data_IF_641806449531
#
_entry.id   IF_641806449531
#
_cell.length_a   1.000
_cell.length_b   1.000
_cell.length_c   1.000
_cell.angle_alpha   90.00
_cell.angle_beta   90.00
_cell.angle_gamma   90.00
#
_symmetry.space_group_name_H-M   'P 1'
#
loop_
_entity.id
_entity.type
_entity.pdbx_description
1 polymer ?
#
# COMPACT_ATOMS: atom_id res chain seq x y z
N UNK A 1 -76.65 -20.69 10.97
CA UNK A 1 -75.90 -21.93 10.25
C UNK A 1 -75.67 -21.16 8.52
N UNK A 2 -74.88 -20.30 8.70
CA UNK A 2 -74.34 -19.64 7.05
C UNK A 2 -72.97 -19.54 6.87
N UNK A 3 -72.87 -20.13 5.93
CA UNK A 3 -71.05 -19.71 4.81
C UNK A 3 -70.40 -18.88 5.47
N UNK A 4 -69.14 -19.81 5.69
CA UNK A 4 -67.75 -19.67 5.36
C UNK A 4 -67.58 -19.03 4.08
N UNK A 5 -66.27 -18.42 3.83
CA UNK A 5 -65.41 -18.28 2.81
C UNK A 5 -64.99 -16.94 2.98
N UNK A 6 -63.88 -16.69 2.77
CA UNK A 6 -62.87 -15.33 2.11
C UNK A 6 -62.36 -14.55 3.36
N UNK A 7 -60.41 -15.82 3.40
CA UNK A 7 -59.52 -14.82 3.52
C UNK A 7 -58.39 -15.73 3.71
N UNK A 8 -58.24 -16.18 2.07
CA UNK A 8 -56.82 -16.81 1.63
C UNK A 8 -56.48 -15.90 0.25
N UNK A 9 -55.89 -14.82 0.29
CA UNK A 9 -54.97 -13.67 -0.22
C UNK A 9 -53.97 -12.95 0.31
N UNK A 10 -52.62 -12.42 0.20
CA UNK A 10 -51.89 -11.20 0.51
C UNK A 10 -51.08 -11.77 1.68
N UNK A 11 -50.46 -12.70 1.91
CA UNK A 11 -49.38 -12.54 2.82
C UNK A 11 -48.09 -13.60 2.31
N UNK A 12 -47.36 -13.59 0.94
CA UNK A 12 -46.48 -13.89 0.52
C UNK A 12 -45.73 -13.72 -0.31
N UNK A 13 -45.24 -12.37 -0.51
CA UNK A 13 -44.92 -11.69 -1.74
C UNK A 13 -43.93 -10.38 -0.91
N UNK A 14 -43.56 -10.38 0.34
CA UNK A 14 -42.45 -9.11 0.22
C UNK A 14 -41.34 -9.98 1.20
N UNK A 15 -40.99 -11.27 0.97
CA UNK A 15 -39.55 -11.76 1.99
C UNK A 15 -38.86 -12.85 1.07
N UNK A 16 -38.82 -12.14 -0.10
CA UNK A 16 -37.66 -13.03 -1.39
C UNK A 16 -37.00 -11.67 -1.53
N UNK A 17 -37.20 -10.60 -1.50
CA UNK A 17 -36.86 -9.47 -1.96
C UNK A 17 -35.52 -9.08 -1.21
N UNK A 18 -35.16 -9.59 0.15
CA UNK A 18 -34.05 -8.98 1.00
C UNK A 18 -33.17 -9.59 0.89
N UNK A 19 -32.81 -10.86 0.69
CA UNK A 19 -31.45 -11.68 0.48
C UNK A 19 -30.36 -11.95 -0.62
N UNK A 20 -30.64 -11.16 -1.29
CA UNK A 20 -29.97 -10.98 -2.92
C UNK A 20 -28.94 -9.52 -2.64
N UNK A 21 -29.02 -8.76 -1.56
CA UNK A 21 -28.32 -7.24 -0.90
C UNK A 21 -27.41 -7.81 -0.33
N UNK A 22 -26.49 -9.05 -0.64
CA UNK A 22 -25.16 -9.16 0.27
C UNK A 22 -24.36 -10.34 -0.23
N UNK A 23 -24.38 -10.36 -1.62
CA UNK A 23 -23.06 -11.04 -2.10
C UNK A 23 -22.59 -9.66 -3.23
N UNK A 24 -22.14 -8.97 -2.98
CA UNK A 24 -21.23 -8.05 -3.44
C UNK A 24 -20.25 -8.68 -3.04
N UNK A 25 -20.13 -9.65 -3.49
CA UNK A 25 -18.62 -10.27 -3.82
C UNK A 25 -17.18 -9.14 -4.57
N UNK A 26 -16.46 -9.11 -3.50
CA UNK A 26 -16.02 -7.86 -3.10
C UNK A 26 -15.03 -8.14 -4.48
N UNK A 27 -15.15 -7.45 -5.37
CA UNK A 27 -15.04 -7.90 -6.89
C UNK A 27 -13.60 -6.75 -6.72
N UNK A 28 -12.72 -6.30 -5.64
CA UNK A 28 -11.68 -5.57 -5.53
C UNK A 28 -10.39 -6.24 -5.55
N UNK A 29 -9.81 -6.42 -6.51
CA UNK A 29 -8.05 -6.90 -6.96
C UNK A 29 -7.61 -6.31 -5.63
N UNK A 30 -6.53 -6.99 -5.08
CA UNK A 30 -5.45 -7.07 -4.09
C UNK A 30 -4.08 -6.94 -4.51
N UNK A 31 -3.34 -6.53 -4.09
CA UNK A 31 -1.91 -6.52 -4.98
C UNK A 31 -1.19 -8.19 -4.17
N UNK A 32 -1.47 -9.19 -3.38
CA UNK A 32 -1.01 -9.71 -2.83
C UNK A 32 -1.58 -11.56 -3.46
N UNK A 33 -1.04 -12.14 -4.34
CA UNK A 33 -1.48 -13.62 -4.71
C UNK A 33 -0.58 -14.72 -4.01
N UNK A 34 -1.26 -15.62 -3.90
CA UNK A 34 -0.57 -17.26 -4.07
C UNK A 34 -1.35 -18.20 -5.25
N UNK A 35 -0.28 -18.34 -5.55
CA UNK A 35 -0.57 -19.78 -6.79
C UNK A 35 0.81 -20.31 -7.36
N UNK A 36 0.67 -21.13 -8.29
CA UNK A 36 1.74 -22.21 -8.90
C UNK A 36 2.08 -21.90 -10.24
N UNK A 37 3.23 -21.79 -10.21
CA UNK A 37 3.94 -21.90 -11.40
C UNK A 37 3.96 -22.86 -11.98
N UNK A 38 3.37 -23.43 -13.25
CA UNK A 38 2.94 -24.06 -13.76
C UNK A 38 4.34 -25.11 -15.12
N UNK A 39 4.72 -23.83 -15.22
CA UNK A 39 5.88 -23.64 -16.55
C UNK A 39 6.94 -24.31 -16.04
N UNK A 40 7.53 -25.61 -16.75
CA UNK A 40 8.61 -26.54 -16.59
C UNK A 40 9.67 -26.47 -16.80
N UNK A 41 9.81 -25.49 -18.01
CA UNK A 41 11.14 -25.05 -18.36
C UNK A 41 10.98 -23.42 -18.95
N UNK A 42 12.25 -22.94 -18.41
CA UNK A 42 12.54 -21.59 -18.92
C UNK A 42 12.65 -21.02 -20.41
N UNK A 43 12.11 -20.30 -20.70
CA UNK A 43 11.62 -20.00 -22.15
C UNK A 43 12.42 -18.50 -22.91
N UNK A 44 12.77 -18.01 -21.66
CA UNK A 44 13.81 -16.62 -22.13
C UNK A 44 14.58 -16.52 -20.96
N UNK A 45 15.88 -15.26 -21.09
CA UNK A 45 16.90 -14.78 -20.11
C UNK A 45 17.90 -16.23 -20.46
N UNK A 46 19.21 -16.02 -19.74
CA UNK A 46 20.15 -16.37 -19.65
C UNK A 46 20.53 -18.13 -18.90
N UNK A 47 19.01 -18.28 -18.62
CA UNK A 47 18.70 -19.51 -18.22
C UNK A 47 17.50 -19.94 -19.10
N UNK A 48 17.81 -19.56 -20.50
CA UNK A 48 17.02 -20.53 -21.21
C UNK A 48 16.72 -21.78 -21.97
N UNK A 49 15.96 -22.81 -21.53
CA UNK A 49 16.54 -24.06 -21.55
C UNK A 49 16.27 -24.91 -20.74
N UNK A 50 16.43 -24.42 -19.67
CA UNK A 50 16.56 -25.02 -18.01
C UNK A 50 15.56 -25.06 -17.66
N UNK A 51 15.22 -26.32 -16.60
CA UNK A 51 14.39 -26.68 -15.94
C UNK A 51 13.93 -25.77 -15.07
N UNK A 52 12.39 -25.13 -15.39
CA UNK A 52 12.24 -23.46 -14.06
C UNK A 52 12.08 -24.30 -12.60
N UNK A 53 13.15 -23.77 -11.91
CA UNK A 53 13.36 -23.93 -10.11
C UNK A 53 11.69 -23.98 -9.75
N UNK A 54 10.67 -23.17 -9.98
CA UNK A 54 9.25 -23.04 -9.38
C UNK A 54 9.00 -23.60 -10.09
N UNK A 55 8.77 -24.90 -11.07
CA UNK A 55 7.57 -24.88 -11.37
C UNK A 55 6.87 -26.29 -10.62
N UNK A 56 5.78 -26.10 -10.22
CA UNK A 56 5.04 -26.63 -9.32
C UNK A 56 4.94 -26.34 -7.55
N UNK A 57 5.63 -25.48 -7.69
CA UNK A 57 6.21 -24.71 -6.37
C UNK A 57 4.91 -23.30 -6.08
N UNK A 58 4.58 -23.48 -4.40
CA UNK A 58 3.62 -22.15 -4.38
C UNK A 58 4.96 -21.17 -4.53
N UNK A 59 4.06 -19.57 -4.81
CA UNK A 59 5.08 -18.46 -5.06
C UNK A 59 3.99 -17.33 -4.67
N UNK A 60 4.82 -16.56 -4.07
CA UNK A 60 3.55 -15.19 -3.45
C UNK A 60 4.25 -14.35 -5.10
N UNK A 61 2.73 -13.38 -5.75
CA UNK A 61 2.80 -13.25 -6.65
C UNK A 61 2.25 -11.81 -6.06
N UNK A 62 3.19 -10.78 -6.41
CA UNK A 62 2.52 -9.11 -6.43
C UNK A 62 1.85 -9.19 -7.67
N UNK A 63 0.45 -8.34 -7.50
CA UNK A 63 -0.22 -8.10 -8.84
C UNK A 63 0.01 -6.43 -9.58
N UNK A 64 0.24 -6.10 -10.53
CA UNK A 64 0.34 -4.67 -10.82
C UNK A 64 -0.86 -5.02 -11.77
N UNK A 65 -1.81 -4.00 -11.07
CA UNK A 65 -2.83 -3.39 -11.53
C UNK A 65 -2.93 -2.00 -12.08
N UNK A 66 -2.97 -1.88 -13.49
CA UNK A 66 -3.32 -0.64 -14.46
C UNK A 66 -4.71 -0.22 -14.04
N UNK A 67 -5.17 0.90 -14.40
CA UNK A 67 -6.07 1.64 -14.32
C UNK A 67 -7.59 1.04 -16.11
N UNK A 68 -8.74 1.30 -15.92
CA UNK A 68 -9.78 1.14 -16.80
C UNK A 68 -8.80 1.67 -18.13
N UNK A 69 -8.62 1.23 -19.18
CA UNK A 69 -8.27 0.47 -20.60
C UNK A 69 -7.11 0.41 -20.89
N UNK A 70 -6.13 -0.15 -19.58
CA UNK A 70 -4.76 -0.19 -19.80
C UNK A 70 -4.82 -1.96 -19.18
N UNK A 71 -6.16 -2.66 -18.70
CA UNK A 71 -5.99 -3.68 -18.13
C UNK A 71 -5.42 -5.01 -18.89
N UNK A 72 -4.90 -5.06 -19.78
CA UNK A 72 -4.13 -6.10 -20.53
C UNK A 72 -2.61 -5.87 -19.86
N UNK A 73 -2.26 -4.99 -19.52
CA UNK A 73 -0.96 -4.82 -19.26
C UNK A 73 -0.75 -4.97 -17.33
N UNK A 74 -2.06 -5.65 -17.00
CA UNK A 74 -2.08 -6.54 -15.51
C UNK A 74 -1.52 -7.56 -15.51
N UNK A 75 -0.34 -7.43 -14.89
CA UNK A 75 0.21 -9.02 -14.99
C UNK A 75 1.21 -8.98 -13.17
N UNK A 76 1.41 -10.37 -13.03
CA UNK A 76 2.02 -10.78 -11.87
C UNK A 76 3.81 -10.52 -11.85
N UNK A 77 4.07 -10.31 -10.74
CA UNK A 77 5.73 -10.50 -10.64
C UNK A 77 5.66 -11.17 -9.48
N UNK A 78 7.12 -12.14 -9.53
CA UNK A 78 6.87 -13.67 -8.52
C UNK A 78 8.10 -12.95 -7.48
N UNK A 79 7.45 -12.90 -6.44
CA UNK A 79 8.40 -12.26 -5.05
C UNK A 79 8.86 -13.56 -4.58
N UNK A 80 7.77 -14.54 -4.50
CA UNK A 80 8.72 -15.57 -3.08
C UNK A 80 9.18 -16.92 -4.31
N UNK A 81 10.15 -16.67 -4.79
CA UNK A 81 10.54 -17.36 -5.84
C UNK A 81 12.06 -18.23 -5.93
N UNK A 82 11.97 -19.12 -6.15
CA UNK A 82 13.93 -19.27 -6.20
C UNK A 82 14.19 -19.12 -7.85
N UNK A 83 15.86 -18.52 -7.55
CA UNK A 83 16.12 -18.46 -8.79
C UNK A 83 17.12 -18.59 -8.63
N UNK A 84 18.07 -19.00 -10.71
CA UNK A 84 18.97 -19.41 -10.86
C UNK A 84 20.51 -18.22 -10.52
N UNK A 85 21.72 -19.06 -10.11
CA UNK A 85 22.77 -17.49 -9.80
C UNK A 85 23.64 -18.70 -10.65
N UNK A 86 25.11 -17.56 -11.13
CA UNK A 86 26.23 -18.29 -11.57
C UNK A 86 25.96 -18.32 -13.12
N UNK A 87 27.21 -19.09 -13.59
CA UNK A 87 26.85 -19.55 -14.90
C UNK A 87 26.02 -20.44 -15.31
N UNK A 88 25.35 -20.05 -16.72
CA UNK A 88 24.23 -21.37 -17.28
C UNK A 88 24.44 -22.51 -17.16
N UNK A 89 25.76 -22.96 -17.64
CA UNK A 89 26.26 -24.70 -17.82
C UNK A 89 26.29 -25.34 -16.66
N UNK A 90 26.43 -24.44 -15.36
CA UNK A 90 26.40 -25.03 -13.86
C UNK A 90 25.91 -24.14 -12.85
N UNK A 91 24.59 -23.71 -13.14
CA UNK A 91 24.07 -22.61 -12.21
C UNK A 91 23.65 -23.80 -11.04
N UNK A 92 23.92 -22.65 -10.37
CA UNK A 92 23.24 -22.95 -8.75
C UNK A 92 21.71 -22.17 -8.32
N UNK A 93 20.70 -22.91 -7.35
CA UNK A 93 19.41 -22.36 -7.51
C UNK A 93 19.46 -22.03 -6.02
N UNK A 94 18.91 -20.71 -6.00
CA UNK A 94 19.36 -20.26 -4.37
C UNK A 94 17.23 -19.81 -4.22
N UNK A 95 17.32 -19.93 -3.04
CA UNK A 95 15.63 -20.06 -2.63
C UNK A 95 15.27 -18.23 -1.90
N UNK A 96 15.77 -17.27 -2.58
CA UNK A 96 15.69 -16.20 -2.51
C UNK A 96 16.27 -15.38 -3.42
N UNK A 97 16.64 -14.17 -3.38
CA UNK A 97 17.11 -12.88 -4.43
C UNK A 97 16.88 -11.81 -4.09
N UNK A 98 17.63 -10.47 -4.38
CA UNK A 98 17.30 -9.50 -4.01
C UNK A 98 15.86 -8.72 -5.00
N UNK A 99 15.45 -9.54 -5.55
CA UNK A 99 13.92 -9.61 -6.27
C UNK A 99 13.10 -9.82 -5.22
N UNK A 100 12.89 -10.05 -4.59
CA UNK A 100 12.18 -11.23 -3.34
C UNK A 100 11.88 -10.21 -2.55
N UNK A 101 11.38 -9.11 -3.07
CA UNK A 101 10.97 -8.01 -1.66
C UNK A 101 10.12 -7.30 -2.14
N UNK A 102 9.10 -6.99 -1.00
CA UNK A 102 7.82 -5.72 -1.56
C UNK A 102 8.44 -4.67 -0.23
N UNK A 103 8.80 -3.78 -0.36
CA UNK A 103 8.76 -2.93 -1.96
C UNK A 103 9.58 -3.66 -2.94
N UNK A 104 9.08 -3.38 -4.01
CA UNK A 104 10.27 -4.35 -5.11
C UNK A 104 11.47 -2.98 -5.34
N UNK A 105 12.74 -4.03 -5.38
CA UNK A 105 13.62 -3.14 -5.39
C UNK A 105 13.88 -2.21 -6.70
N UNK A 106 13.35 -2.35 -7.87
CA UNK A 106 13.91 -1.75 -8.77
C UNK A 106 13.11 -0.57 -8.68
N UNK A 107 12.29 -0.17 -8.02
CA UNK A 107 11.24 1.17 -7.66
C UNK A 107 12.07 2.17 -6.49
N UNK A 108 13.14 1.75 -6.54
CA UNK A 108 13.72 2.05 -5.17
C UNK A 108 12.79 2.81 -4.03
N UNK A 109 11.78 2.56 -4.00
CA UNK A 109 10.50 2.55 -2.59
C UNK A 109 11.45 2.26 -1.83
N UNK A 110 11.58 3.14 -0.12
CA UNK A 110 11.77 2.38 0.79
C UNK A 110 10.43 1.68 1.74
N UNK A 111 10.83 1.54 2.55
CA UNK A 111 9.77 0.20 3.38
C UNK A 111 8.56 0.83 3.17
N UNK A 112 7.00 -0.08 3.16
CA UNK A 112 5.52 0.85 3.49
C UNK A 112 5.80 1.22 4.96
N UNK A 113 5.54 2.59 4.87
CA UNK A 113 5.26 3.43 6.39
C UNK A 113 4.23 2.80 7.16
N UNK A 114 4.48 2.25 8.13
CA UNK A 114 3.60 2.21 9.30
C UNK A 114 3.11 3.90 9.72
N UNK A 115 1.80 3.41 10.08
CA UNK A 115 0.91 5.09 10.16
C UNK A 115 0.23 4.63 11.53
N UNK A 116 -0.01 5.92 12.07
CA UNK A 116 -0.46 5.54 14.11
C UNK A 116 -1.78 5.05 13.72
N UNK A 117 -2.00 3.91 14.25
CA UNK A 117 -3.00 3.56 14.99
C UNK A 117 -4.32 4.43 15.58
N UNK A 118 -5.53 4.23 15.34
CA UNK A 118 -6.54 5.39 15.53
C UNK A 118 -7.60 4.38 16.73
N UNK A 119 -7.46 3.56 16.49
CA UNK A 119 -9.12 2.72 17.44
C UNK A 119 -7.99 1.33 18.26
N UNK A 120 -9.20 1.56 19.03
CA UNK A 120 -8.85 -0.12 19.92
C UNK A 120 -7.84 -0.80 20.41
N UNK A 121 -7.29 -1.93 19.80
CA UNK A 121 -6.09 -2.89 19.79
C UNK A 121 -4.79 -2.00 19.73
N UNK A 122 -5.07 -0.69 18.72
CA UNK A 122 -3.93 -0.48 17.85
C UNK A 122 -3.45 1.03 18.46
N UNK A 123 -4.10 1.58 19.33
CA UNK A 123 -3.91 2.88 20.09
C UNK A 123 -2.64 2.58 20.52
N UNK A 124 -1.66 4.04 20.54
CA UNK A 124 -0.07 4.23 20.83
C UNK A 124 0.43 2.88 19.76
N UNK A 125 0.05 2.59 18.89
CA UNK A 125 0.81 1.68 18.19
C UNK A 125 1.52 2.27 16.17
N UNK A 126 2.26 1.96 15.83
CA UNK A 126 2.02 2.47 14.30
C UNK A 126 2.11 0.84 13.65
N UNK A 127 1.18 0.96 12.51
CA UNK A 127 0.58 -0.18 12.32
C UNK A 127 1.07 0.20 10.61
N UNK A 128 0.53 -1.27 10.10
CA UNK A 128 0.47 -1.39 8.30
C UNK A 128 -0.93 -1.30 8.14
N UNK A 129 -1.03 -0.52 7.27
CA UNK A 129 -2.45 -0.28 6.46
C UNK A 129 -2.76 0.00 5.24
N UNK A 130 -3.61 -0.18 4.38
CA UNK A 130 -4.10 0.17 3.16
C UNK A 130 -3.84 1.83 3.15
N UNK A 131 -2.77 2.36 2.17
CA UNK A 131 -2.87 3.79 2.32
C UNK A 131 -2.76 4.15 0.90
N UNK A 132 -2.02 5.52 0.44
CA UNK A 132 -1.92 5.62 -1.11
C UNK A 132 -0.58 5.31 -1.57
N UNK A 133 0.03 4.99 -1.00
CA UNK A 133 1.47 4.06 -0.75
C UNK A 133 1.37 2.63 -1.83
N UNK A 134 1.99 2.91 -3.09
CA UNK A 134 1.44 1.43 -4.38
C UNK A 134 2.00 0.28 -3.60
N UNK A 135 2.59 0.08 -2.27
CA UNK A 135 2.27 -1.52 -1.81
C UNK A 135 2.11 -1.38 -0.60
N UNK A 136 1.27 -0.47 -0.39
CA UNK A 136 1.08 -0.64 0.85
C UNK A 136 -0.77 -1.81 1.64
N UNK A 137 -1.36 -2.11 0.36
CA UNK A 137 -2.44 -3.13 0.51
C UNK A 137 -1.53 -4.47 0.53
N UNK A 138 -1.48 -5.03 1.82
CA UNK A 138 -0.97 -6.43 2.15
C UNK A 138 -1.74 -7.59 1.91
N UNK A 139 -2.90 -7.44 1.64
CA UNK A 139 -4.19 -8.46 1.50
C UNK A 139 -3.67 -9.45 0.17
N UNK A 140 -3.30 -10.56 1.36
CA UNK A 140 -3.44 -11.73 0.58
C UNK A 140 -4.84 -12.56 0.36
N UNK A 141 -4.62 -13.28 -1.56
CA UNK A 141 -5.84 -14.32 -1.73
C UNK A 141 -5.15 -15.03 -2.62
N UNK A 142 -5.97 -16.11 -2.99
CA UNK A 142 -5.54 -17.42 -4.24
C UNK A 142 -5.81 -16.54 -5.45
N UNK A 143 -4.91 -16.71 -6.09
CA UNK A 143 -4.99 -16.14 -7.87
C UNK A 143 -6.54 -17.13 -8.57
N UNK A 144 -6.79 -18.31 -7.98
CA UNK A 144 -8.48 -18.40 -8.19
C UNK A 144 -9.42 -17.43 -7.20
N UNK A 145 -9.37 -17.13 -6.81
CA UNK A 145 -10.28 -15.60 -6.56
C UNK A 145 -10.17 -15.32 -7.63
N UNK A 146 -9.95 -14.97 -8.62
CA UNK A 146 -10.26 -14.24 -9.91
C UNK A 146 -10.66 -15.10 -11.16
N UNK A 147 -10.97 -16.65 -10.88
CA UNK A 147 -11.32 -17.40 -11.94
C UNK A 147 -12.74 -17.67 -12.32
N UNK A 148 -13.26 -16.76 -11.37
CA UNK A 148 -14.68 -16.58 -11.89
C UNK A 148 -15.49 -15.34 -12.88
N UNK A 149 -14.17 -14.28 -13.44
CA UNK A 149 -14.47 -12.93 -13.87
C UNK A 149 -14.53 -13.62 -14.94
N UNK A 150 -15.81 -12.62 -15.95
CA UNK A 150 -15.82 -12.99 -17.50
C UNK A 150 -14.90 -12.27 -18.09
N UNK A 151 -14.94 -12.41 -19.56
CA UNK A 151 -14.47 -12.03 -20.69
C UNK A 151 -14.38 -10.36 -20.58
N UNK A 152 -13.55 -9.22 -20.50
CA UNK A 152 -13.27 -8.14 -20.54
C UNK A 152 -12.96 -7.49 -19.19
N UNK A 153 -12.70 -8.18 -18.23
CA UNK A 153 -12.38 -8.14 -16.94
C UNK A 153 -11.46 -7.91 -16.39
N UNK A 154 -10.93 -6.96 -15.70
CA UNK A 154 -9.49 -6.52 -15.21
C UNK A 154 -9.28 -7.78 -15.02
N UNK A 155 -9.43 -8.29 -13.69
CA UNK A 155 -9.56 -9.83 -13.03
C UNK A 155 -9.52 -11.06 -13.48
N UNK A 156 -9.72 -10.84 -14.62
CA UNK A 156 -9.63 -12.38 -15.48
C UNK A 156 -8.39 -11.89 -16.29
N UNK A 157 -8.31 -10.58 -17.22
CA UNK A 157 -6.71 -10.01 -17.45
C UNK A 157 -5.93 -10.52 -16.36
N UNK A 158 -5.90 -9.66 -15.31
CA UNK A 158 -5.07 -9.89 -14.10
C UNK A 158 -4.36 -12.21 -14.33
N UNK A 159 -5.90 -12.98 -13.94
CA UNK A 159 -5.97 -14.54 -14.09
C UNK A 159 -5.15 -15.08 -14.71
N UNK A 160 -5.00 -14.42 -16.29
CA UNK A 160 -4.61 -15.11 -17.31
C UNK A 160 -3.15 -14.67 -17.86
N UNK A 161 -3.03 -13.40 -16.85
CA UNK A 161 -1.19 -13.08 -17.23
C UNK A 161 -0.35 -13.67 -17.06
N UNK A 162 0.73 -13.65 -17.65
CA UNK A 162 2.04 -14.07 -17.72
C UNK A 162 1.83 -15.61 -18.35
N UNK A 163 1.05 -15.59 -19.65
CA UNK A 163 0.81 -16.66 -20.04
C UNK A 163 -0.29 -17.48 -19.25
N UNK A 164 -0.90 -17.63 -18.49
CA UNK A 164 -1.57 -18.82 -17.93
C UNK A 164 -0.63 -19.16 -16.74
N UNK A 165 0.43 -19.33 -16.26
CA UNK A 165 0.95 -20.17 -15.89
C UNK A 165 0.93 -20.17 -14.42
N UNK A 166 0.16 -19.22 -13.74
CA UNK A 166 0.09 -18.83 -12.41
C UNK A 166 -1.79 -20.02 -12.38
N UNK A 167 -2.43 -20.36 -13.27
CA UNK A 167 -3.74 -21.03 -13.27
C UNK A 167 -3.50 -22.37 -12.61
N UNK A 168 -2.39 -23.18 -12.35
CA UNK A 168 -2.68 -24.27 -11.67
C UNK A 168 -3.79 -24.12 -10.42
N UNK A 169 -4.47 -25.09 -10.49
CA UNK A 169 -5.01 -25.61 -8.81
C UNK A 169 -4.05 -25.73 -8.12
N UNK A 170 -4.31 -25.73 -7.04
CA UNK A 170 -3.99 -26.06 -5.67
C UNK A 170 -4.52 -27.10 -4.73
N UNK A 171 -5.38 -28.27 -5.02
CA UNK A 171 -6.54 -28.81 -4.85
C UNK A 171 -6.26 -29.31 -3.35
N UNK A 172 -7.01 -28.72 -2.58
CA UNK A 172 -6.82 -29.78 -1.02
C UNK A 172 -5.79 -28.67 0.02
N UNK A 173 -4.80 -27.90 -0.71
CA UNK A 173 -4.02 -27.31 -0.21
C UNK A 173 -4.33 -26.09 1.34
N UNK A 174 -3.91 -26.26 2.46
CA UNK A 174 -3.51 -25.45 3.45
C UNK A 174 -2.68 -24.44 3.18
N UNK A 175 -2.42 -23.41 3.10
CA UNK A 175 -1.52 -22.64 2.98
C UNK A 175 -1.19 -21.72 3.74
N UNK A 176 0.05 -21.73 4.68
CA UNK A 176 0.28 -21.23 5.61
C UNK A 176 1.97 -20.10 5.08
N UNK A 177 1.71 -18.99 6.09
CA UNK A 177 3.09 -18.24 6.08
C UNK A 177 3.67 -18.68 7.12
N UNK A 178 4.66 -19.33 6.70
CA UNK A 178 6.30 -19.46 7.72
C UNK A 178 7.12 -18.12 8.27
N UNK A 179 7.01 -18.06 9.08
CA UNK A 179 8.31 -16.95 9.80
C UNK A 179 9.46 -17.46 9.92
N UNK A 180 10.26 -16.32 8.39
CA UNK A 180 11.78 -16.77 8.62
C UNK A 180 12.63 -15.78 9.35
N UNK A 181 12.25 -14.92 9.68
CA UNK A 181 13.01 -13.82 10.57
C UNK A 181 12.27 -12.36 10.65
N UNK A 182 12.33 -11.70 11.50
CA UNK A 182 12.16 -9.97 11.26
C UNK A 182 12.93 -9.58 12.42
N UNK A 183 12.65 -8.01 12.20
CA UNK A 183 13.12 -7.15 12.92
C UNK A 183 12.70 -6.85 14.59
N UNK A 184 13.68 -6.94 15.57
CA UNK A 184 13.23 -6.87 16.37
C UNK A 184 12.49 -5.56 16.84
N UNK A 185 11.42 -5.85 17.36
CA UNK A 185 10.34 -4.89 17.82
C UNK A 185 9.42 -4.61 16.44
N UNK A 186 9.28 -5.36 15.75
CA UNK A 186 8.45 -5.49 14.61
C UNK A 186 6.89 -6.71 15.19
N UNK A 187 6.01 -6.57 15.47
CA UNK A 187 5.30 -7.28 15.70
C UNK A 187 4.36 -7.61 14.56
N UNK A 188 3.90 -8.74 14.54
CA UNK A 188 2.49 -9.34 13.57
C UNK A 188 1.63 -9.64 14.18
N UNK A 189 0.40 -9.63 14.41
CA UNK A 189 -1.06 -9.68 14.25
C UNK A 189 -2.26 -10.12 13.50
N UNK A 190 -3.02 -10.47 14.02
CA UNK A 190 -4.36 -10.94 13.15
C UNK A 190 -5.10 -9.09 12.83
N UNK A 191 -6.23 -9.39 12.21
CA UNK A 191 -7.12 -8.36 12.28
C UNK A 191 -7.63 -7.62 13.33
N UNK A 192 -7.36 -8.54 14.39
CA UNK A 192 -8.62 -8.57 15.39
C UNK A 192 -7.57 -7.92 16.99
N UNK A 193 -6.10 -8.03 16.17
CA UNK A 193 -4.86 -7.62 17.03
C UNK A 193 -4.35 -8.66 17.82
N UNK A 194 -4.80 -10.11 18.10
CA UNK A 194 -4.12 -11.37 18.34
C UNK A 194 -2.39 -11.52 17.44
N UNK A 195 -1.52 -11.29 18.46
CA UNK A 195 -0.10 -11.74 18.17
C UNK A 195 -0.14 -13.19 17.40
N UNK A 196 0.70 -13.27 16.45
CA UNK A 196 0.43 -14.47 15.60
C UNK A 196 1.73 -14.81 14.74
N UNK A 197 2.63 -15.01 14.46
CA UNK A 197 4.04 -15.56 13.81
C UNK A 197 4.87 -15.02 15.21
N UNK A 198 4.72 -15.46 16.29
CA UNK A 198 5.56 -14.70 17.63
C UNK A 198 6.86 -15.68 17.80
N UNK A 199 7.62 -16.59 17.02
CA UNK A 199 8.57 -17.41 17.05
C UNK A 199 8.54 -17.61 15.41
N UNK A 200 10.12 -17.55 15.27
CA UNK A 200 10.60 -18.13 13.89
C UNK A 200 10.39 -19.43 13.81
N UNK A 201 9.99 -20.08 12.75
CA UNK A 201 9.55 -21.18 12.02
C UNK A 201 8.15 -21.37 12.47
N UNK A 202 7.38 -20.35 13.07
CA UNK A 202 5.86 -20.58 13.31
C UNK A 202 4.76 -20.31 12.04
N UNK A 203 4.06 -21.11 12.09
CA UNK A 203 3.21 -21.23 10.79
C UNK A 203 1.94 -20.34 11.12
N UNK A 204 1.53 -19.59 10.08
CA UNK A 204 -0.24 -19.08 10.09
C UNK A 204 -0.90 -19.49 9.08
N UNK A 205 -1.65 -20.24 9.30
CA UNK A 205 -2.61 -20.93 7.81
C UNK A 205 -3.27 -19.32 7.55
N UNK A 206 -3.23 -18.93 6.03
CA UNK A 206 -3.97 -18.06 5.52
C UNK A 206 -4.91 -18.22 4.77
N UNK A 207 -5.10 -19.22 4.37
CA UNK A 207 -6.37 -19.98 3.42
C UNK A 207 -5.97 -21.01 2.62
N UNK A 208 -7.34 -21.51 2.50
CA UNK A 208 -6.98 -22.92 1.25
C UNK A 208 -6.90 -22.78 0.32
N UNK A 209 -6.04 -23.57 -0.64
CA UNK A 209 -5.79 -23.19 -1.80
C UNK A 209 -6.87 -22.65 -3.35
N UNK A 210 -7.68 -23.48 -3.45
CA UNK A 210 -8.53 -23.15 -4.63
C UNK A 210 -9.59 -22.19 -4.20
N UNK A 211 -9.91 -22.30 -2.54
CA UNK A 211 -11.09 -21.37 -2.25
C UNK A 211 -11.29 -19.88 -2.19
N UNK A 212 -12.49 -20.03 -3.21
CA UNK A 212 -12.81 -18.23 -3.69
C UNK A 212 -12.57 -17.19 -2.55
N UNK A 213 -12.85 -18.16 -0.86
CA UNK A 213 -13.13 -16.96 0.16
C UNK A 213 -11.56 -16.60 0.80
N UNK A 214 -10.44 -17.26 -0.08
CA UNK A 214 -9.54 -17.12 0.42
C UNK A 214 -9.13 -15.35 0.57
N UNK A 215 -9.07 -15.00 2.17
CA UNK A 215 -8.68 -13.67 1.69
C UNK A 215 -7.95 -13.49 3.17
N UNK A 216 -6.60 -12.97 3.81
CA UNK A 216 -5.53 -12.83 5.10
C UNK A 216 -5.32 -11.82 4.74
N UNK A 217 -5.66 -10.91 5.38
CA UNK A 217 -4.72 -9.71 5.83
C UNK A 217 -3.81 -9.19 7.29
N UNK A 218 -3.10 -9.52 7.65
CA UNK A 218 -2.18 -9.60 8.96
C UNK A 218 -1.55 -8.21 9.07
N UNK A 219 -1.59 -7.55 10.20
CA UNK A 219 -1.04 -6.39 10.52
C UNK A 219 0.17 -6.55 11.32
N UNK A 220 1.37 -5.93 10.65
CA UNK A 220 2.42 -5.99 10.69
C UNK A 220 2.59 -3.83 12.36
N UNK A 221 2.78 -4.40 12.97
CA UNK A 221 3.15 -3.00 14.07
C UNK A 221 4.32 -2.88 14.80
N UNK A 222 4.54 -1.93 15.10
CA UNK A 222 5.68 -1.18 16.29
C UNK A 222 5.04 -0.34 17.50
N UNK A 223 5.93 -0.18 18.43
CA UNK A 223 5.19 0.94 19.98
C UNK A 223 5.26 2.23 18.86
N UNK A 224 4.18 2.87 19.43
CA UNK A 224 3.97 4.32 19.20
C UNK A 224 4.99 5.47 19.10
N UNK A 225 6.04 4.72 19.59
CA UNK A 225 7.21 5.65 20.08
C UNK A 225 8.68 4.75 19.37
N UNK A 226 8.48 3.79 18.98
CA UNK A 226 9.59 3.25 17.95
C UNK A 226 10.51 4.30 17.45
N UNK A 227 11.55 4.15 17.14
CA UNK A 227 12.21 4.34 16.47
C UNK A 227 12.61 4.41 14.81
N UNK A 228 12.52 5.98 14.48
CA UNK A 228 12.70 5.80 13.30
C UNK A 228 13.74 4.97 12.51
N UNK A 229 13.53 4.39 11.28
CA UNK A 229 14.32 3.95 10.36
C UNK A 229 13.04 2.17 9.95
N UNK A 230 14.24 1.11 9.36
CA UNK A 230 13.47 0.38 8.79
C UNK A 230 13.06 -1.29 9.40
N UNK A 231 12.20 -1.33 9.19
CA UNK A 231 11.90 -2.86 10.18
C UNK A 231 11.41 -4.07 8.60
N UNK A 232 11.76 -5.28 8.65
CA UNK A 232 11.31 -6.09 7.89
C UNK A 232 10.92 -7.44 8.90
N UNK A 233 10.22 -8.49 7.71
CA UNK A 233 9.61 -9.61 8.20
C UNK A 233 9.98 -10.51 6.91
N UNK A 234 10.31 -11.63 7.10
CA UNK A 234 11.25 -12.16 6.58
C UNK A 234 10.08 -13.49 6.17
N UNK A 235 9.46 -14.25 5.19
CA UNK A 235 8.84 -15.34 5.47
C UNK A 235 8.71 -16.61 4.30
N UNK A 236 8.34 -17.26 4.20
CA UNK A 236 8.14 -18.45 3.25
C UNK A 236 6.63 -18.83 2.83
N UNK A 237 5.97 -18.80 1.90
CA UNK A 237 4.44 -20.23 1.84
C UNK A 237 4.63 -21.72 1.83
N UNK A 238 4.37 -21.91 3.01
CA UNK A 238 4.32 -23.50 2.88
C UNK A 238 2.76 -24.31 2.85
N UNK A 239 2.94 -25.14 2.39
CA UNK A 239 1.52 -26.20 2.28
C UNK A 239 1.61 -27.13 3.31
N UNK A 240 0.74 -26.85 4.23
CA UNK A 240 1.00 -27.51 5.72
C UNK A 240 -0.11 -28.75 6.06
N UNK A 241 -0.78 -28.89 5.04
CA UNK A 241 -2.03 -29.92 4.79
C UNK A 241 -0.99 -31.43 4.50
N UNK A 242 -1.26 -32.52 5.46
CA UNK A 242 -0.74 -33.44 5.15
C UNK A 242 -1.98 -34.58 5.49
N UNK A 243 -3.11 -34.57 5.18
CA UNK A 243 -4.01 -35.10 5.36
C UNK A 243 -4.31 -36.20 4.29
N UNK A 244 -4.66 -37.39 4.51
CA UNK A 244 -4.89 -38.68 3.56
C UNK A 244 -3.49 -38.98 2.87
N UNK A 245 -2.46 -38.72 3.71
CA UNK A 245 -0.97 -39.04 3.15
C UNK A 245 -0.65 -38.42 2.13
N UNK A 246 -1.46 -37.10 1.38
CA UNK A 246 -0.74 -36.22 0.33
C UNK A 246 0.52 -35.83 0.45
N UNK A 247 1.43 -35.79 0.06
CA UNK A 247 3.01 -35.13 -0.31
C UNK A 247 2.40 -33.41 -0.49
N UNK A 248 2.44 -32.31 0.65
CA UNK A 248 2.64 -31.17 0.36
C UNK A 248 2.65 -30.19 -0.77
N UNK A 249 2.03 -29.18 -1.57
CA UNK A 249 2.89 -28.56 -2.89
C UNK A 249 4.36 -27.99 -1.83
N UNK A 250 6.00 -27.89 -2.79
CA UNK A 250 6.82 -27.82 -2.58
C UNK A 250 6.50 -25.59 -2.18
N UNK A 251 7.23 -25.65 -1.17
CA UNK A 251 7.35 -24.65 -0.52
C UNK A 251 7.49 -23.57 -1.16
N UNK A 252 7.25 -21.89 -1.55
CA UNK A 252 7.78 -20.99 -2.18
C UNK A 252 9.64 -20.66 -2.07
N UNK A 253 9.78 -20.10 -2.40
CA UNK A 253 11.50 -19.03 -1.57
C UNK A 253 10.77 -18.27 -0.74
N UNK A 254 12.11 -17.85 -0.24
CA UNK A 254 11.53 -16.77 0.84
C UNK A 254 11.54 -15.33 0.23
N UNK A 255 10.67 -14.48 0.77
CA UNK A 255 10.34 -13.64 0.88
C UNK A 255 10.81 -11.86 1.94
N UNK A 256 10.66 -11.07 1.45
CA UNK A 256 10.88 -10.33 2.35
C UNK A 256 9.43 -8.88 2.01
N UNK A 257 9.13 -8.55 3.61
CA UNK A 257 7.87 -7.56 3.46
C UNK A 257 8.81 -6.38 4.38
N UNK A 258 8.90 -5.32 3.99
CA UNK A 258 9.59 -4.15 4.13
C UNK A 258 8.67 -2.62 4.86
N UNK A 259 8.82 -1.75 5.67
CA UNK A 259 8.41 -1.25 6.99
C UNK A 259 9.39 -0.27 6.60
N UNK A 260 8.75 0.91 7.09
CA UNK A 260 9.65 2.17 7.89
C UNK A 260 8.88 2.73 8.94
N UNK A 261 9.29 3.27 9.95
CA UNK A 261 8.69 4.48 10.82
C UNK A 261 9.83 5.56 10.05
N UNK A 262 9.21 6.64 9.90
CA UNK A 262 9.65 7.94 9.17
C UNK A 262 10.49 8.86 10.29
N UNK A 263 11.34 9.63 10.03
CA UNK A 263 11.87 10.79 10.91
C UNK A 263 10.24 11.26 11.11
N UNK A 264 10.50 12.18 12.69
CA UNK A 264 9.53 12.99 12.64
C UNK A 264 9.55 14.34 11.52
N UNK A 265 8.39 14.71 11.43
CA UNK A 265 8.57 15.83 10.73
C UNK A 265 9.38 16.91 10.79
N UNK A 266 10.62 17.35 10.53
CA UNK A 266 11.28 18.61 11.52
C UNK A 266 10.68 19.58 10.99
N UNK A 267 9.82 20.66 11.76
CA UNK A 267 8.78 21.67 11.06
C UNK A 267 9.94 22.94 11.22
N UNK A 268 10.51 22.86 9.91
CA UNK A 268 11.18 24.11 9.39
C UNK A 268 9.89 25.27 9.39
N UNK A 269 10.28 26.22 10.33
CA UNK A 269 10.08 27.52 10.10
C UNK A 269 10.33 27.49 8.78
N UNK A 270 9.48 28.39 7.64
CA UNK A 270 10.00 28.85 6.75
C UNK A 270 10.41 30.21 7.14
N UNK A 271 11.93 30.67 6.48
CA UNK A 271 12.65 31.55 7.34
C UNK A 271 12.16 32.52 6.62
N UNK A 272 11.74 32.67 5.70
CA UNK A 272 11.23 33.58 5.06
C UNK A 272 9.52 33.62 3.66
N UNK A 273 8.58 34.79 4.32
CA UNK A 273 8.03 34.92 3.73
C UNK A 273 7.72 35.61 2.53
N UNK A 274 7.17 34.94 1.40
CA UNK A 274 6.76 35.54 -0.16
C UNK A 274 5.82 36.17 0.59
N UNK A 275 5.82 37.94 -0.55
CA UNK A 275 4.40 38.48 -0.07
C UNK A 275 3.89 38.68 -1.44
N UNK A 276 2.94 38.20 -2.14
CA UNK A 276 2.66 38.96 -3.20
C UNK A 276 1.64 40.09 -2.92
N UNK A 277 2.26 41.59 -3.37
CA UNK A 277 0.86 42.58 -3.33
C UNK A 277 0.93 43.53 -4.37
N UNK A 278 -0.34 44.14 -4.14
CA UNK A 278 -1.21 45.08 -5.93
C UNK A 278 0.45 46.05 -5.65
N UNK A 279 0.31 46.53 -6.81
CA UNK A 279 1.09 47.99 -6.73
C UNK A 279 0.65 48.97 -6.51
N UNK A 280 0.14 49.27 -5.15
CA UNK A 280 -1.06 50.34 -4.62
C UNK A 280 0.86 51.33 -3.75
N UNK A 281 1.17 51.87 -4.66
CA UNK A 281 2.57 53.13 -4.34
C UNK A 281 2.37 53.80 -3.36
N UNK A 282 0.55 54.41 -3.89
CA UNK A 282 0.02 55.88 -3.71
C UNK A 282 -0.65 55.95 -2.20
N UNK A 283 -0.35 56.06 -1.17
CA UNK A 283 -1.21 55.98 0.35
C UNK A 283 -1.03 54.79 1.03
N UNK A 284 -0.44 53.81 0.46
CA UNK A 284 0.00 52.51 1.39
C UNK A 284 1.53 52.63 2.24
N UNK A 285 1.86 51.87 2.86
CA UNK A 285 2.95 51.07 3.74
C UNK A 285 2.42 50.33 4.09
N UNK A 286 3.67 49.04 4.20
CA UNK A 286 3.46 47.55 4.50
C UNK A 286 4.38 48.04 5.89
N UNK A 287 3.44 47.33 6.69
CA UNK A 287 4.00 47.09 8.56
C UNK A 287 3.42 45.84 8.87
N UNK A 288 4.35 45.82 9.69
CA UNK A 288 4.72 43.93 10.55
C UNK A 288 4.80 44.26 12.16
N UNK A 289 4.01 43.25 12.87
CA UNK A 289 4.10 43.18 14.42
C UNK A 289 4.52 41.36 14.88
N UNK A 290 5.21 41.90 16.21
CA UNK A 290 5.35 40.72 16.51
C UNK A 290 4.09 39.68 17.29
N UNK A 291 3.19 40.35 17.31
CA UNK A 291 1.93 40.28 17.60
C UNK A 291 0.90 41.08 16.78
N UNK A 292 -1.10 39.85 17.23
CA UNK A 292 -1.71 40.72 15.89
C UNK A 292 -2.23 42.20 15.86
N UNK A 293 -2.22 42.60 17.98
CA UNK A 293 -2.47 44.15 17.71
C UNK A 293 -1.47 44.56 17.50
N UNK A 294 -0.39 44.74 16.86
CA UNK A 294 0.65 45.85 17.15
C UNK A 294 2.14 45.21 18.11
N UNK A 295 2.75 46.05 18.40
CA UNK A 295 3.09 47.44 17.97
C UNK A 295 3.69 47.38 16.56
N UNK A 296 2.91 48.02 15.62
CA UNK A 296 3.56 47.77 14.05
C UNK A 296 4.23 48.93 14.09
N UNK A 297 5.21 47.85 13.00
CA UNK A 297 6.51 48.56 12.82
C UNK A 297 6.66 48.72 10.70
N UNK A 298 6.69 49.80 10.28
CA UNK A 298 7.02 49.85 8.75
C UNK A 298 8.53 49.65 8.28
N UNK A 299 7.78 48.47 7.45
CA UNK A 299 8.60 48.20 6.52
C UNK A 299 9.35 48.60 5.12
N UNK A 300 10.59 49.44 5.08
CA UNK A 300 10.29 50.54 3.94
C UNK A 300 10.22 49.68 2.86
N UNK A 301 9.73 50.16 1.76
CA UNK A 301 9.72 49.49 0.90
C UNK A 301 11.26 50.32 -0.27
N UNK A 302 12.22 49.47 -0.57
CA UNK A 302 13.27 50.19 -0.81
C UNK A 302 12.92 51.34 -1.83
N UNK A 303 14.34 52.24 -1.63
CA UNK A 303 13.85 52.50 -3.20
C UNK A 303 14.37 52.68 -4.45
N UNK A 304 13.93 52.03 -5.43
CA UNK A 304 14.17 51.97 -6.88
C UNK A 304 15.73 52.73 -7.53
N UNK A 305 16.41 51.90 -7.89
CA UNK A 305 16.29 50.63 -8.64
C UNK A 305 16.85 49.84 -7.43
N UNK A 306 16.22 48.76 -6.83
CA UNK A 306 16.17 47.53 -6.13
C UNK A 306 16.33 46.15 -6.71
N UNK A 307 17.46 45.42 -6.84
CA UNK A 307 17.54 44.22 -7.83
C UNK A 307 16.78 43.00 -6.74
N UNK A 308 16.60 43.33 -5.23
CA UNK A 308 16.35 41.79 -4.54
C UNK A 308 14.31 42.09 -4.76
N UNK A 309 13.87 42.38 -5.52
CA UNK A 309 12.53 42.49 -5.81
C UNK A 309 12.22 42.28 -7.17
N UNK A 310 11.61 41.12 -7.50
CA UNK A 310 10.86 41.06 -8.75
C UNK A 310 9.32 41.32 -8.90
N UNK A 311 9.54 42.74 -10.12
CA UNK A 311 8.19 43.37 -10.36
C UNK A 311 7.63 42.36 -11.52
N UNK A 312 6.61 41.80 -11.43
CA UNK A 312 6.10 41.33 -12.82
C UNK A 312 4.19 42.08 -13.11
N UNK A 313 4.43 42.92 -14.15
CA UNK A 313 2.75 44.07 -14.22
C UNK A 313 2.66 44.65 -13.05
N UNK A 314 1.43 44.36 -12.73
CA UNK A 314 1.26 45.32 -11.30
C UNK A 314 0.89 44.83 -9.77
N UNK A 315 2.21 43.63 -9.41
CA UNK A 315 2.28 42.50 -8.29
C UNK A 315 3.92 43.11 -8.34
N UNK A 316 4.22 43.31 -6.76
CA UNK A 316 5.54 43.14 -6.44
C UNK A 316 5.93 41.81 -5.64
N UNK A 317 6.65 41.23 -5.61
CA UNK A 317 7.03 40.12 -4.78
C UNK A 317 8.11 40.12 -4.16
N UNK A 318 8.03 40.40 -2.70
CA UNK A 318 8.90 40.18 -2.07
C UNK A 318 9.31 39.16 -0.47
N UNK A 319 10.79 39.11 -0.63
CA UNK A 319 10.48 37.92 0.29
C UNK A 319 11.74 38.61 1.62
N UNK A 320 11.08 38.47 3.03
CA UNK A 320 11.06 38.94 3.82
C UNK A 320 11.60 37.88 4.92
N UNK A 321 12.93 38.58 5.69
CA UNK A 321 13.36 37.71 6.64
C UNK A 321 12.16 37.59 7.55
N UNK A 322 12.31 36.14 8.56
CA UNK A 322 11.36 36.10 9.90
C UNK A 322 12.42 36.92 10.83
N UNK A 323 12.06 37.57 11.09
CA UNK A 323 12.90 38.69 12.47
C UNK A 323 12.24 37.64 14.09
N UNK A 324 11.00 37.32 13.82
CA UNK A 324 10.72 36.66 15.12
C UNK A 324 9.83 35.55 15.05
N UNK A 325 9.71 34.39 16.27
CA UNK A 325 8.81 33.05 15.98
C UNK A 325 7.78 33.36 15.13
N UNK A 326 6.83 34.50 15.81
CA UNK A 326 5.87 34.83 15.13
C UNK A 326 5.79 36.18 14.25
N UNK A 327 5.54 36.65 12.91
CA UNK A 327 5.43 38.40 12.43
C UNK A 327 3.96 38.54 11.83
N UNK A 328 3.45 39.08 11.77
CA UNK A 328 2.14 39.75 11.31
C UNK A 328 2.39 40.88 9.85
N UNK A 329 1.82 40.56 9.17
CA UNK A 329 2.23 41.92 8.19
C UNK A 329 0.66 42.07 7.72
N UNK A 330 0.38 43.62 7.22
CA UNK A 330 -1.07 44.26 6.94
C UNK A 330 -0.03 45.63 6.14
N UNK A 331 -0.89 45.72 5.19
CA UNK A 331 -0.89 47.16 4.38
C UNK A 331 -1.37 47.84 5.08
N UNK A 332 -1.22 48.94 5.48
CA UNK A 332 -2.26 50.23 6.56
C UNK A 332 -2.15 51.76 5.03
N UNK A 333 -2.88 52.11 5.17
CA UNK A 333 -2.76 53.36 4.60
C UNK A 333 -2.10 54.73 4.91
N UNK A 334 -1.24 55.59 4.79
CA UNK A 334 -0.24 56.54 5.25
C UNK A 334 -1.07 57.95 5.04
N UNK A 335 -2.55 58.51 4.27
CA UNK A 335 -3.36 59.21 4.77
C UNK A 335 -5.11 58.76 4.17
N UNK A 336 -5.26 59.10 5.48
CA UNK A 336 -6.86 59.33 5.36
C UNK A 336 -7.89 59.82 4.12
N UNK A 337 -9.01 59.42 3.54
CA UNK A 337 -9.34 60.13 2.29
C UNK A 337 -9.66 61.51 2.90
N UNK A 338 -9.36 62.71 2.02
CA UNK A 338 -9.88 63.77 1.78
C UNK A 338 -11.49 63.65 1.77
N UNK A 339 -12.00 64.23 2.60
CA UNK A 339 -13.10 64.30 2.54
C UNK A 339 -13.95 65.33 1.34
#
# INVERSE_FOLDING_TARGET
MIKTSYVRSLMALALAGLTLGALQARAQMVNLYVGIDNRQTLTFGAYAGLPNPNAGRLTLLYAHIYPYGQFHNNHYHGIGSYSYAGDAGSPTVGDTSSGNVIPEVYTQLPGNTLVPGTNGVWLGKLISRKTREHYSDLCFRSVHSLSSFGPGSSEQAMFLSSASTRTNLMPGASIALELVSRTAGLGIADSEGNPILVNVGAHQIIGEGDDFNFEYLPVFWVAGDAAPGDYQAEFRLVDVNIDGGRTPIPSSGRFFLKFRVPEAPQLAVAKTVTLTLPLVTDGWELVAAPEANGPWTVIPFPPAPDTTYTQSGTTYDGTFPVTADRQFYQLRRTTPPAN
#
